data_IF_404614254750
#
_entry.id   IF_404614254750
#
_cell.length_a   1.000
_cell.length_b   1.000
_cell.length_c   1.000
_cell.angle_alpha   90.00
_cell.angle_beta   90.00
_cell.angle_gamma   90.00
#
_symmetry.space_group_name_H-M   'P 1'
#
loop_
_entity.id
_entity.type
_entity.pdbx_description
1 polymer ?
#
# COMPACT_ATOMS: atom_id res chain seq x y z
N UNK A 1 11.68 -9.37 17.31
CA UNK A 1 11.37 -10.80 17.40
C UNK A 1 9.96 -11.02 16.56
N UNK A 2 9.00 -10.16 16.82
CA UNK A 2 7.45 -10.34 16.43
C UNK A 2 7.24 -10.00 15.08
N UNK A 3 7.72 -9.53 14.63
CA UNK A 3 8.10 -8.77 13.11
C UNK A 3 8.22 -9.74 11.98
N UNK A 4 9.25 -10.71 12.21
CA UNK A 4 9.80 -11.62 11.41
C UNK A 4 8.69 -12.75 10.86
N UNK A 5 7.63 -13.17 11.89
CA UNK A 5 6.55 -13.93 12.07
C UNK A 5 5.34 -13.49 11.28
N UNK A 6 5.51 -12.37 12.06
CA UNK A 6 4.49 -11.31 10.90
C UNK A 6 4.32 -11.35 9.67
N UNK A 7 5.51 -10.80 9.20
CA UNK A 7 5.64 -10.59 7.40
C UNK A 7 5.69 -12.37 6.77
N UNK A 8 6.15 -13.14 7.49
CA UNK A 8 6.04 -14.13 6.97
C UNK A 8 5.09 -15.11 6.78
N UNK A 9 3.96 -14.86 8.00
CA UNK A 9 2.25 -15.32 7.23
C UNK A 9 1.78 -14.66 6.21
N UNK A 10 2.17 -13.39 5.87
CA UNK A 10 1.48 -12.70 5.12
C UNK A 10 2.16 -12.74 3.65
N UNK A 11 3.59 -13.45 3.44
CA UNK A 11 4.36 -14.09 2.25
C UNK A 11 3.79 -15.55 2.09
N UNK A 12 3.77 -16.36 2.97
CA UNK A 12 3.01 -17.59 3.12
C UNK A 12 1.63 -18.03 2.37
N UNK A 13 0.64 -16.66 2.65
CA UNK A 13 -0.66 -16.51 2.18
C UNK A 13 -0.33 -15.85 0.39
N UNK A 14 0.56 -14.96 0.56
CA UNK A 14 0.60 -14.12 -1.07
C UNK A 14 0.96 -15.85 -1.97
N UNK A 15 2.26 -16.87 -1.52
CA UNK A 15 2.67 -17.66 -2.46
C UNK A 15 1.50 -18.84 -2.36
N UNK A 16 0.45 -18.95 -1.29
CA UNK A 16 -0.63 -20.14 -1.30
C UNK A 16 -1.46 -19.52 -2.14
N UNK A 17 -1.57 -18.34 -2.83
CA UNK A 17 -2.76 -17.85 -3.34
C UNK A 17 -2.39 -17.64 -4.76
N UNK A 18 -1.31 -16.76 -5.27
CA UNK A 18 -0.42 -17.21 -6.49
C UNK A 18 -0.21 -18.91 -6.83
N UNK A 19 -0.52 -19.69 -5.96
CA UNK A 19 -0.26 -20.93 -6.51
C UNK A 19 -1.28 -21.68 -6.54
N UNK A 20 -2.59 -20.88 -6.29
CA UNK A 20 -4.05 -21.27 -6.45
C UNK A 20 -4.46 -20.60 -8.04
N UNK A 21 -4.06 -19.59 -8.30
CA UNK A 21 -4.13 -18.78 -9.40
C UNK A 21 -3.76 -19.72 -10.71
N UNK A 22 -2.79 -20.07 -10.40
CA UNK A 22 -1.53 -20.75 -11.38
C UNK A 22 -2.35 -22.36 -11.80
N UNK A 23 -2.62 -23.02 -10.72
CA UNK A 23 -2.97 -23.98 -11.01
C UNK A 23 -4.58 -24.74 -11.03
N UNK A 24 -5.25 -23.69 -10.68
CA UNK A 24 -6.53 -23.45 -10.81
C UNK A 24 -7.18 -24.59 -9.27
N UNK A 25 -7.96 -25.21 -9.93
CA UNK A 25 -8.97 -26.39 -9.25
C UNK A 25 -8.11 -27.56 -8.83
N UNK A 26 -7.12 -27.73 -9.34
CA UNK A 26 -5.77 -28.94 -8.97
C UNK A 26 -5.22 -28.47 -7.83
N UNK A 27 -4.91 -27.11 -7.38
CA UNK A 27 -4.36 -26.19 -5.79
C UNK A 27 -5.15 -26.63 -4.85
N UNK A 28 -4.58 -27.06 -3.80
CA UNK A 28 -5.23 -26.94 -2.35
C UNK A 28 -4.98 -25.94 -1.82
N UNK A 29 -6.79 -25.63 -1.22
CA UNK A 29 -6.62 -24.32 -0.83
C UNK A 29 -6.44 -24.00 0.99
N UNK A 30 -6.20 -25.36 1.16
CA UNK A 30 -5.61 -25.34 2.80
C UNK A 30 -4.89 -24.41 3.24
N UNK A 31 -3.98 -24.15 2.71
CA UNK A 31 -3.23 -22.77 2.62
C UNK A 31 -3.26 -21.82 2.82
N UNK A 32 -4.40 -21.47 1.98
CA UNK A 32 -5.19 -20.20 1.85
C UNK A 32 -5.75 -20.12 2.85
N UNK A 33 -6.61 -20.84 3.36
CA UNK A 33 -7.73 -20.98 3.96
C UNK A 33 -6.93 -20.85 5.69
N UNK A 34 -6.17 -21.28 5.91
CA UNK A 34 -5.53 -21.55 7.01
C UNK A 34 -4.64 -19.89 7.47
N UNK A 35 -3.77 -19.34 6.56
CA UNK A 35 -3.50 -17.99 5.99
C UNK A 35 -4.61 -17.14 6.48
N UNK A 36 -5.73 -16.87 5.81
CA UNK A 36 -6.80 -16.16 5.95
C UNK A 36 -7.47 -16.26 7.59
N UNK A 37 -7.41 -17.49 7.83
CA UNK A 37 -7.74 -17.64 9.16
C UNK A 37 -6.91 -17.42 10.89
N UNK A 38 -5.82 -17.71 10.30
CA UNK A 38 -4.60 -17.36 11.08
C UNK A 38 -4.42 -15.74 11.28
N UNK A 39 -4.63 -15.16 10.48
CA UNK A 39 -4.62 -13.15 10.02
C UNK A 39 -5.37 -13.16 10.60
N UNK A 40 -7.00 -13.27 10.78
CA UNK A 40 -7.98 -12.68 11.54
C UNK A 40 -8.00 -12.56 12.63
N UNK A 41 -7.14 -14.22 13.34
CA UNK A 41 -7.26 -14.59 15.02
C UNK A 41 -6.04 -13.63 15.54
N UNK A 42 -5.04 -12.44 14.47
CA UNK A 42 -4.53 -11.98 15.18
C UNK A 42 -4.57 -10.58 16.33
N UNK A 43 -4.26 -10.02 17.59
CA UNK A 43 -5.11 -9.38 18.25
C UNK A 43 -4.87 -7.70 17.46
N UNK A 44 -4.26 -7.69 16.38
CA UNK A 44 -4.00 -6.27 15.65
C UNK A 44 -3.17 -6.82 14.48
N UNK A 45 -3.30 -5.65 13.76
CA UNK A 45 -2.52 -6.07 11.80
C UNK A 45 -1.47 -4.90 12.05
N UNK A 46 -1.13 -4.10 13.07
CA UNK A 46 -0.54 -3.07 13.12
C UNK A 46 0.90 -3.71 13.69
N UNK A 47 2.05 -3.31 13.53
CA UNK A 47 3.26 -3.96 14.35
C UNK A 47 3.68 -3.17 15.42
N UNK A 48 4.37 -3.77 16.32
CA UNK A 48 4.22 -3.36 17.57
C UNK A 48 4.92 -2.20 18.01
N UNK A 49 6.30 -1.57 16.90
CA UNK A 49 6.55 -0.56 16.50
C UNK A 49 5.86 0.82 16.61
N UNK A 50 4.53 0.59 15.59
CA UNK A 50 3.61 1.55 15.35
C UNK A 50 2.29 1.45 16.27
N UNK A 51 2.65 0.59 17.48
CA UNK A 51 1.67 0.63 18.17
C UNK A 51 1.00 1.25 19.33
N UNK A 52 2.07 2.01 19.29
CA UNK A 52 2.13 3.82 20.73
C UNK A 52 2.00 2.91 22.31
N UNK A 53 2.42 1.74 22.12
CA UNK A 53 2.62 0.71 23.11
C UNK A 53 3.37 1.61 24.47
N UNK A 54 2.80 1.70 25.94
CA UNK A 54 3.76 2.02 27.16
C UNK A 54 3.93 1.03 28.04
N UNK A 55 4.43 1.58 28.96
CA UNK A 55 4.59 1.01 30.07
C UNK A 55 3.45 0.76 31.26
N UNK A 56 2.09 1.29 30.57
CA UNK A 56 0.78 1.64 31.19
C UNK A 56 -0.08 0.96 30.39
N UNK A 57 0.12 0.61 29.57
CA UNK A 57 -0.86 -0.03 28.33
C UNK A 57 0.19 -0.78 27.27
N UNK A 58 0.67 -1.94 27.86
CA UNK A 58 1.97 -2.73 27.53
C UNK A 58 0.92 -3.52 25.95
N UNK A 59 0.12 -3.69 25.64
CA UNK A 59 -0.39 -4.79 24.96
C UNK A 59 -1.52 -3.55 23.76
N UNK A 60 -1.73 -4.16 22.94
CA UNK A 60 -2.39 -3.40 21.89
C UNK A 60 -3.96 -4.16 22.55
N UNK A 61 -5.39 -3.04 22.37
CA UNK A 61 -6.75 -3.57 22.47
C UNK A 61 -7.45 -3.51 21.21
N UNK A 62 -7.72 -4.95 21.50
CA UNK A 62 -8.50 -5.40 20.21
C UNK A 62 -9.82 -4.51 20.03
N UNK A 63 -10.48 -3.92 20.58
CA UNK A 63 -11.93 -3.02 19.96
C UNK A 63 -11.43 -2.31 19.68
N UNK A 64 -9.80 -1.87 19.80
CA UNK A 64 -9.78 -0.41 19.12
C UNK A 64 -8.48 -0.82 18.18
N UNK A 65 -8.28 -0.91 17.26
CA UNK A 65 -7.63 -1.32 16.00
C UNK A 65 -6.46 0.05 15.71
N UNK A 66 -5.91 -0.37 15.79
CA UNK A 66 -4.35 0.74 15.10
C UNK A 66 -4.25 0.58 13.51
N UNK A 67 -4.58 1.14 12.77
CA UNK A 67 -4.38 1.27 11.06
C UNK A 67 -3.14 2.03 11.14
N UNK A 68 -2.09 1.32 10.67
CA UNK A 68 -0.98 1.73 10.44
C UNK A 68 -0.80 1.10 8.93
N UNK A 69 0.68 1.42 8.45
CA UNK A 69 1.12 1.23 7.31
C UNK A 69 0.77 -0.23 7.09
N UNK A 70 0.87 -1.19 7.78
CA UNK A 70 0.84 -2.99 7.33
C UNK A 70 -0.51 -3.21 8.31
N UNK A 71 -0.72 -2.77 8.68
CA UNK A 71 -2.29 -3.05 8.49
C UNK A 71 -3.57 -2.50 7.31
N UNK A 72 -2.87 -1.57 6.96
CA UNK A 72 -3.61 -1.43 5.81
C UNK A 72 -3.32 -2.20 4.57
N UNK A 73 -2.13 -2.75 4.55
CA UNK A 73 -1.42 -3.65 3.69
C UNK A 73 -2.24 -4.90 3.95
N UNK A 74 -2.15 -4.97 4.76
CA UNK A 74 -2.83 -6.57 5.26
C UNK A 74 -4.29 -6.70 4.83
N UNK A 75 -5.44 -5.49 4.88
CA UNK A 75 -6.54 -4.66 4.44
C UNK A 75 -6.16 -5.34 3.30
N UNK A 76 -5.63 -4.94 2.70
CA UNK A 76 -5.53 -4.70 0.74
C UNK A 76 -4.97 -6.28 0.28
N UNK A 77 -4.22 -7.02 1.04
CA UNK A 77 -3.74 -8.43 0.41
C UNK A 77 -5.13 -9.35 0.99
N UNK A 78 -5.58 -8.82 2.17
CA UNK A 78 -6.91 -10.11 2.07
C UNK A 78 -8.23 -9.81 1.35
N UNK A 79 -8.58 -8.49 1.18
CA UNK A 79 -9.67 -8.15 -0.11
C UNK A 79 -8.93 -8.27 -1.53
N UNK A 80 -7.98 -8.67 -1.58
CA UNK A 80 -7.62 -8.65 -3.03
C UNK A 80 -7.69 -10.69 -3.22
N UNK A 81 -7.21 -11.50 -2.11
CA UNK A 81 -6.96 -12.57 -1.92
C UNK A 81 -8.79 -13.06 -2.57
N UNK A 82 -9.60 -12.33 -1.56
CA UNK A 82 -11.24 -12.22 -1.55
C UNK A 82 -11.86 -11.85 -2.72
N UNK A 83 -11.18 -11.47 -3.46
CA UNK A 83 -11.65 -11.23 -4.91
C UNK A 83 -10.89 -12.00 -5.84
N UNK A 84 -9.89 -12.45 -5.64
CA UNK A 84 -9.30 -13.68 -6.76
C UNK A 84 -9.81 -14.84 -6.62
N UNK A 85 -10.62 -15.20 -5.19
CA UNK A 85 -10.59 -17.13 -4.90
C UNK A 85 -12.13 -17.16 -4.76
N UNK A 86 -12.77 -15.76 -4.75
CA UNK A 86 -14.50 -15.45 -4.35
C UNK A 86 -15.31 -16.92 -4.70
N UNK A 87 -15.15 -17.71 -5.40
CA UNK A 87 -16.21 -18.51 -5.73
C UNK A 87 -15.30 -19.86 -5.44
N UNK A 88 -13.97 -20.14 -5.05
CA UNK A 88 -13.60 -20.85 -4.00
C UNK A 88 -13.63 -21.37 -2.92
N UNK A 89 -13.70 -19.78 -1.79
CA UNK A 89 -14.13 -19.68 -0.20
C UNK A 89 -14.88 -20.18 -0.07
N UNK A 90 -14.77 -20.52 1.73
CA UNK A 90 -15.97 -20.82 2.53
C UNK A 90 -16.54 -19.65 2.75
N UNK A 91 -17.75 -19.56 2.31
CA UNK A 91 -18.78 -18.55 2.76
C UNK A 91 -18.67 -17.63 4.03
N UNK A 92 -18.56 -18.83 5.14
CA UNK A 92 -18.39 -18.02 6.77
C UNK A 92 -17.07 -17.38 6.39
N UNK A 93 -15.70 -18.16 6.17
CA UNK A 93 -14.42 -17.59 6.10
C UNK A 93 -14.57 -16.51 5.12
N UNK A 94 -15.13 -16.41 4.56
CA UNK A 94 -15.46 -14.65 3.61
C UNK A 94 -16.09 -13.48 4.29
N UNK A 95 -16.96 -14.14 5.00
CA UNK A 95 -17.79 -13.16 5.91
C UNK A 95 -16.90 -12.87 6.84
N UNK A 96 -16.09 -13.90 7.80
CA UNK A 96 -15.19 -13.43 8.71
C UNK A 96 -14.19 -12.76 8.14
N UNK A 97 -13.62 -12.68 7.23
CA UNK A 97 -12.23 -12.05 6.13
C UNK A 97 -12.65 -10.30 6.09
N UNK A 98 -14.16 -10.24 5.23
CA UNK A 98 -14.91 -9.29 5.63
C UNK A 98 -15.16 -8.07 6.37
N UNK A 99 -15.61 -8.94 7.54
CA UNK A 99 -15.84 -8.43 9.28
C UNK A 99 -14.53 -7.78 9.26
N UNK A 100 -13.55 -8.82 9.37
CA UNK A 100 -11.95 -8.31 9.83
C UNK A 100 -11.27 -6.64 9.24
N UNK A 101 -11.90 -7.11 8.06
CA UNK A 101 -11.19 -5.58 6.91
C UNK A 101 -11.79 -4.35 7.47
N UNK A 102 -13.42 -4.30 7.50
CA UNK A 102 -14.25 -3.37 7.76
C UNK A 102 -13.91 -2.85 8.79
N UNK A 103 -13.68 -3.71 9.71
CA UNK A 103 -13.68 -3.52 11.75
C UNK A 103 -12.17 -2.94 11.62
N UNK A 104 -10.96 -3.29 11.18
CA UNK A 104 -9.49 -2.49 11.20
C UNK A 104 -9.02 -2.05 10.43
N UNK A 105 -9.72 -1.75 9.13
CA UNK A 105 -9.18 -0.48 8.01
C UNK A 105 -10.13 0.08 7.85
N UNK A 106 -11.83 -0.25 7.37
CA UNK A 106 -12.26 0.40 6.70
C UNK A 106 -13.19 1.83 8.00
N UNK A 107 -13.77 0.92 8.60
CA UNK A 107 -14.56 1.84 10.23
C UNK A 107 -13.26 2.93 10.66
N UNK A 108 -12.00 2.10 10.92
CA UNK A 108 -11.15 3.43 11.35
C UNK A 108 -10.93 4.35 10.77
N UNK A 109 -10.57 4.26 9.15
CA UNK A 109 -10.71 5.77 7.98
C UNK A 109 -11.54 6.01 8.01
N UNK A 110 -13.07 5.22 8.17
CA UNK A 110 -14.23 6.58 7.35
C UNK A 110 -14.46 7.48 8.96
N UNK A 111 -14.23 6.79 10.52
CA UNK A 111 -15.16 7.32 11.60
C UNK A 111 -13.82 8.03 12.69
N UNK A 112 -12.50 7.96 12.37
CA UNK A 112 -11.58 8.43 12.88
C UNK A 112 -10.63 9.59 12.55
N UNK A 113 -10.66 10.90 13.29
CA UNK A 113 -9.84 12.10 12.53
C UNK A 113 -8.55 12.01 13.89
N UNK A 114 -8.13 11.27 14.58
CA UNK A 114 -7.13 11.46 15.91
C UNK A 114 -5.63 11.18 14.87
N UNK A 115 -5.35 10.02 13.95
CA UNK A 115 -4.80 9.41 13.19
C UNK A 115 -3.63 10.31 12.64
N UNK A 116 -2.57 10.26 12.92
CA UNK A 116 -1.32 12.15 12.69
C UNK A 116 -1.25 11.77 11.43
N UNK A 117 -1.41 10.55 10.80
CA UNK A 117 -0.63 10.63 9.00
C UNK A 117 -2.29 10.85 8.20
N UNK A 118 -3.61 11.05 9.50
CA UNK A 118 -4.69 12.07 8.04
C UNK A 118 -4.24 12.72 7.90
N UNK A 119 -3.70 13.55 8.42
CA UNK A 119 -3.35 15.37 7.89
C UNK A 119 -4.57 16.13 8.48
N UNK A 120 -5.34 15.78 9.48
CA UNK A 120 -6.62 16.38 10.38
C UNK A 120 -5.83 16.82 11.66
N UNK A 121 -4.90 16.79 11.97
CA UNK A 121 -4.68 16.98 13.59
C UNK A 121 -3.13 17.58 13.06
N UNK A 122 -2.51 17.04 12.07
CA UNK A 122 -0.82 17.42 12.18
C UNK A 122 -0.78 17.92 10.79
N UNK A 123 0.48 18.87 10.68
CA UNK A 123 0.88 19.34 8.79
C UNK A 123 2.17 18.90 8.52
N UNK A 124 2.81 18.03 9.25
CA UNK A 124 3.86 17.79 8.79
C UNK A 124 3.66 15.82 7.97
N UNK A 125 3.40 15.53 7.29
CA UNK A 125 3.21 14.43 6.74
C UNK A 125 4.22 13.89 5.82
N UNK A 126 4.28 12.70 6.12
CA UNK A 126 4.94 11.97 5.16
C UNK A 126 4.56 10.82 4.34
N UNK A 127 5.18 9.77 3.89
CA UNK A 127 4.98 8.07 3.06
C UNK A 127 3.41 7.81 3.56
N UNK A 128 3.28 7.76 4.97
CA UNK A 128 2.42 7.23 5.61
C UNK A 128 0.89 7.07 5.30
N UNK A 129 0.66 8.67 4.67
CA UNK A 129 0.06 8.96 4.06
C UNK A 129 -0.62 8.37 3.05
N UNK A 130 0.17 8.54 1.85
CA UNK A 130 -0.14 8.05 0.73
C UNK A 130 -0.22 6.57 0.69
N UNK A 131 0.23 5.87 1.32
CA UNK A 131 0.80 4.23 1.68
C UNK A 131 -0.56 3.78 1.78
N UNK A 132 -1.38 4.54 3.37
CA UNK A 132 -2.13 3.63 4.23
C UNK A 132 -3.18 4.11 3.29
N UNK A 133 -3.85 5.36 2.49
CA UNK A 133 -5.04 5.71 2.06
C UNK A 133 -5.17 4.80 0.63
N UNK A 134 -3.99 4.58 -0.42
CA UNK A 134 -4.07 3.61 -1.32
C UNK A 134 -4.41 2.16 -1.01
N UNK A 135 -3.83 1.59 0.15
CA UNK A 135 -4.17 0.67 0.53
C UNK A 135 -5.73 0.58 0.62
N UNK A 136 -6.46 1.27 1.78
CA UNK A 136 -7.73 1.41 1.85
C UNK A 136 -8.54 1.61 1.12
N UNK A 137 -8.18 2.54 0.52
CA UNK A 137 -8.74 2.53 -0.91
C UNK A 137 -9.16 1.41 -2.20
N UNK A 138 -7.81 0.91 -2.19
CA UNK A 138 -7.81 -0.65 -3.03
C UNK A 138 -8.67 -1.54 -2.24
N UNK A 139 -8.77 -1.40 -0.67
CA UNK A 139 -9.73 -2.54 -0.08
C UNK A 139 -11.14 -2.15 -0.25
N UNK A 140 -11.41 -1.08 -0.27
CA UNK A 140 -13.14 -0.41 0.02
C UNK A 140 -13.17 -1.06 -1.76
N UNK A 141 -12.18 -0.54 -3.04
CA UNK A 141 -12.86 -0.99 -3.94
C UNK A 141 -13.10 -2.38 -4.86
N UNK A 142 -12.35 -3.64 -3.97
CA UNK A 142 -12.46 -4.59 -3.41
C UNK A 142 -13.84 -5.10 -2.81
N UNK A 143 -14.19 -4.41 -1.89
CA UNK A 143 -15.29 -5.04 -0.97
C UNK A 143 -16.53 -4.20 -1.08
N UNK A 144 -16.77 -3.47 -1.72
CA UNK A 144 -18.01 -2.55 -1.92
C UNK A 144 -18.71 -2.13 -2.84
N UNK A 145 -19.84 -2.10 -3.39
CA UNK A 145 -20.05 -1.41 -5.22
C UNK A 145 -20.04 0.19 -4.86
N UNK A 146 -19.62 0.21 -3.80
CA UNK A 146 -19.91 2.04 -3.93
C UNK A 146 -18.50 2.34 -3.10
N UNK A 147 -17.34 2.55 -3.00
CA UNK A 147 -16.07 2.88 -2.52
C UNK A 147 -16.10 4.65 -2.62
N UNK A 148 -17.00 5.23 -3.17
CA UNK A 148 -16.48 6.51 -3.14
C UNK A 148 -16.64 7.43 -1.45
N UNK A 149 -17.81 7.07 -0.66
CA UNK A 149 -17.20 7.18 0.59
C UNK A 149 -16.11 7.48 1.18
N UNK A 150 -15.02 6.35 0.99
CA UNK A 150 -13.57 5.96 0.85
C UNK A 150 -12.84 7.05 0.13
N UNK A 151 -13.32 7.02 -0.92
CA UNK A 151 -12.32 7.81 -1.96
C UNK A 151 -12.80 9.33 -1.67
N UNK A 152 -13.56 10.30 -1.38
CA UNK A 152 -14.30 11.58 -1.33
C UNK A 152 -13.04 11.76 0.40
N UNK A 153 -13.20 11.03 1.42
CA UNK A 153 -12.02 10.94 2.54
C UNK A 153 -10.72 11.30 2.19
N UNK A 154 -10.89 10.28 1.43
CA UNK A 154 -8.98 10.07 0.75
C UNK A 154 -8.63 11.26 0.19
N UNK A 155 -9.53 11.95 -0.41
CA UNK A 155 -9.30 13.20 -1.00
C UNK A 155 -8.76 14.11 0.03
N UNK A 156 -9.42 14.46 0.86
CA UNK A 156 -9.25 15.61 2.36
C UNK A 156 -7.86 14.90 2.71
N UNK A 157 -7.25 13.97 2.98
CA UNK A 157 -5.87 13.23 3.18
C UNK A 157 -5.14 13.76 2.77
N UNK A 158 -5.44 13.47 1.12
CA UNK A 158 -3.93 13.77 -0.02
C UNK A 158 -3.68 14.94 -0.63
N UNK A 159 -4.66 15.84 -0.48
CA UNK A 159 -4.86 17.32 0.07
C UNK A 159 -3.81 17.50 0.71
N UNK A 160 -3.77 17.03 1.89
CA UNK A 160 -3.28 17.44 3.37
C UNK A 160 -1.40 17.02 3.25
N UNK A 161 -1.65 16.00 2.63
CA UNK A 161 -0.08 15.54 1.84
C UNK A 161 0.54 16.48 1.28
N UNK A 162 -0.16 16.43 0.10
CA UNK A 162 0.31 17.69 -1.13
C UNK A 162 0.66 18.57 -1.00
N UNK A 163 -0.22 19.45 0.60
CA UNK A 163 0.38 20.67 0.86
C UNK A 163 2.24 20.64 1.54
N UNK A 164 2.33 18.84 2.10
CA UNK A 164 3.31 19.50 3.03
C UNK A 164 4.64 19.46 1.88
N UNK A 165 4.12 18.75 0.73
CA UNK A 165 5.61 18.78 -0.29
C UNK A 165 6.06 19.55 -1.00
N UNK A 166 7.17 19.85 -1.13
CA UNK A 166 7.98 21.23 -1.61
C UNK A 166 7.70 21.05 -3.24
N UNK A 167 7.73 22.17 -3.72
CA UNK A 167 7.02 22.64 -5.09
C UNK A 167 7.87 21.64 -6.29
N UNK A 168 9.44 21.77 -5.93
CA UNK A 168 10.18 20.50 -6.61
C UNK A 168 9.58 19.03 -6.72
N UNK A 169 8.44 18.31 -5.58
CA UNK A 169 8.63 16.98 -5.54
C UNK A 169 9.10 16.11 -5.03
N UNK A 170 10.32 17.09 -4.02
CA UNK A 170 11.38 16.13 -3.45
C UNK A 170 10.54 14.99 -2.38
N UNK A 171 11.49 13.94 -2.27
CA UNK A 171 11.44 13.32 -1.35
C UNK A 171 12.39 13.54 -0.51
N UNK A 172 12.22 13.78 0.54
CA UNK A 172 13.34 13.71 1.70
C UNK A 172 13.64 12.38 2.36
N UNK A 173 13.53 11.09 2.29
CA UNK A 173 13.79 10.25 2.73
C UNK A 173 14.52 9.37 1.55
N UNK A 174 14.62 10.01 0.37
CA UNK A 174 15.29 9.66 -0.74
C UNK A 174 14.40 8.73 -2.08
N UNK A 175 15.22 8.42 -2.74
CA UNK A 175 15.26 7.94 -3.88
C UNK A 175 14.53 6.22 -3.84
N UNK A 176 14.98 5.48 -3.04
CA UNK A 176 14.25 4.10 -2.60
C UNK A 176 12.78 4.69 -2.32
N UNK A 177 12.32 5.47 -1.14
CA UNK A 177 10.86 5.69 -0.68
C UNK A 177 10.29 6.13 -1.34
N UNK A 178 10.75 6.72 -2.98
CA UNK A 178 9.70 6.91 -3.87
C UNK A 178 8.55 6.11 -3.94
N UNK A 179 8.88 5.00 -3.83
CA UNK A 179 7.60 3.61 -4.19
C UNK A 179 6.64 3.91 -3.12
N UNK A 180 7.09 4.24 -1.90
CA UNK A 180 6.35 4.31 -0.53
C UNK A 180 5.53 5.83 -0.55
N UNK A 181 6.28 6.90 -0.98
CA UNK A 181 5.57 8.05 -1.36
C UNK A 181 4.61 8.51 -2.30
N UNK A 182 5.44 9.13 -3.28
CA UNK A 182 5.02 9.37 -5.07
C UNK A 182 4.34 8.04 -5.62
N UNK A 183 4.89 6.76 -5.44
CA UNK A 183 4.13 5.40 -6.10
C UNK A 183 2.75 5.29 -5.43
N UNK A 184 2.45 5.35 -3.90
CA UNK A 184 1.28 4.99 -3.52
C UNK A 184 0.61 6.21 -3.67
N UNK A 185 0.85 7.23 -3.79
CA UNK A 185 0.10 8.58 -4.86
C UNK A 185 -0.26 7.87 -5.77
N UNK A 186 0.63 7.71 -6.92
CA UNK A 186 0.06 7.02 -8.08
C UNK A 186 -1.14 6.36 -7.97
N UNK A 187 -1.15 4.89 -6.96
CA UNK A 187 -1.69 4.07 -7.06
C UNK A 187 -3.25 4.90 -6.57
N UNK A 188 -3.08 5.94 -5.70
CA UNK A 188 -4.28 6.34 -5.41
C UNK A 188 -5.63 7.21 -6.64
N UNK A 189 -4.48 8.04 -7.15
CA UNK A 189 -5.01 8.85 -8.24
C UNK A 189 -5.70 7.83 -9.37
N UNK A 190 -4.53 6.57 -9.63
CA UNK A 190 -5.10 5.47 -10.79
C UNK A 190 -6.80 4.89 -10.14
N UNK A 191 -6.72 4.67 -8.93
CA UNK A 191 -8.12 4.18 -8.52
C UNK A 191 -9.00 5.42 -8.49
N UNK A 192 -8.95 6.85 -7.95
CA UNK A 192 -9.77 7.84 -8.39
C UNK A 192 -9.90 8.05 -9.96
N UNK A 193 -9.38 7.69 -10.67
CA UNK A 193 -9.34 7.95 -12.11
C UNK A 193 -10.35 6.78 -12.60
N UNK A 194 -10.71 5.44 -12.33
CA UNK A 194 -11.31 4.32 -12.46
C UNK A 194 -13.09 4.96 -11.83
N UNK A 195 -12.58 5.69 -10.77
CA UNK A 195 -13.81 5.77 -9.84
C UNK A 195 -14.64 7.73 -11.08
N UNK A 196 -14.03 7.85 -12.42
CA UNK A 196 -14.12 8.76 -12.99
C UNK A 196 -13.74 10.30 -12.44
N UNK A 197 -12.83 10.16 -11.22
CA UNK A 197 -12.27 11.56 -10.56
C UNK A 197 -11.01 11.84 -11.03
N UNK A 198 -10.96 12.87 -11.87
CA UNK A 198 -9.53 13.09 -12.59
C UNK A 198 -8.63 14.35 -11.73
N UNK A 199 -7.35 13.91 -11.35
CA UNK A 199 -7.10 14.91 -10.28
C UNK A 199 -5.15 14.96 -10.69
N UNK A 200 -5.25 14.47 -12.32
CA UNK A 200 -3.92 14.92 -12.74
C UNK A 200 -3.06 16.19 -12.98
N UNK A 201 -3.85 17.20 -13.07
CA UNK A 201 -3.43 18.30 -13.57
C UNK A 201 -2.54 19.10 -12.12
N UNK A 202 -2.27 18.29 -11.27
CA UNK A 202 -1.22 18.98 -10.37
C UNK A 202 0.12 19.43 -10.28
N UNK A 203 0.73 20.33 -11.10
CA UNK A 203 2.24 20.48 -11.51
C UNK A 203 2.95 19.64 -10.74
N UNK A 204 2.95 19.98 -9.22
CA UNK A 204 3.65 19.24 -8.10
C UNK A 204 3.91 17.76 -8.19
N UNK A 205 2.30 17.07 -8.66
CA UNK A 205 2.68 15.52 -8.73
C UNK A 205 3.39 14.93 -10.22
N UNK A 206 3.31 16.11 -11.47
CA UNK A 206 4.92 15.59 -12.26
C UNK A 206 6.22 15.32 -12.09
N UNK A 207 6.18 16.97 -10.75
CA UNK A 207 7.95 16.47 -10.09
C UNK A 207 8.17 15.48 -9.20
N UNK A 208 6.83 14.90 -8.21
CA UNK A 208 7.03 13.97 -7.52
C UNK A 208 7.09 12.72 -8.43
N UNK A 209 6.71 12.44 -9.30
CA UNK A 209 7.00 10.92 -10.29
C UNK A 209 7.96 11.01 -10.81
N UNK A 210 8.50 12.04 -11.26
CA UNK A 210 9.93 12.40 -11.74
C UNK A 210 11.31 12.24 -10.69
N UNK A 211 11.15 12.44 -9.60
CA UNK A 211 11.99 12.62 -8.40
C UNK A 211 13.09 11.68 -8.84
N UNK A 212 12.85 9.97 -8.92
CA UNK A 212 13.55 9.41 -9.13
C UNK A 212 14.89 9.63 -10.42
N UNK A 213 14.10 9.83 -11.62
CA UNK A 213 14.80 10.18 -12.88
C UNK A 213 15.86 11.27 -12.37
N UNK A 214 15.52 12.32 -11.32
CA UNK A 214 16.21 13.70 -11.50
C UNK A 214 16.95 13.04 -10.25
N UNK A 215 17.36 11.91 -9.80
CA UNK A 215 17.96 11.25 -8.32
C UNK A 215 19.16 10.58 -8.87
N UNK A 216 18.91 10.07 -10.63
CA UNK A 216 19.69 8.91 -10.85
C UNK A 216 21.20 9.46 -11.30
N UNK A 217 22.29 8.79 -11.09
CA UNK A 217 23.22 8.80 -11.36
C UNK A 217 24.02 8.16 -12.60
N UNK A 218 23.18 7.30 -12.92
CA UNK A 218 23.09 6.11 -13.93
C UNK A 218 23.88 4.81 -13.68
N UNK A 219 23.93 3.94 -14.08
CA UNK A 219 24.31 2.47 -13.72
C UNK A 219 23.53 1.99 -12.75
N UNK A 220 22.72 1.86 -12.26
CA UNK A 220 21.72 1.79 -10.93
C UNK A 220 22.30 2.49 -10.10
N UNK A 221 22.68 3.91 -9.93
CA UNK A 221 23.45 4.19 -8.70
C UNK A 221 22.69 5.55 -9.08
N UNK A 222 22.41 6.44 -7.17
CA UNK A 222 21.23 7.09 -7.05
C UNK A 222 21.96 7.96 -6.49
N UNK A 223 21.70 9.48 -5.96
CA UNK A 223 22.09 10.05 -4.92
C UNK A 223 21.64 9.66 -3.50
N UNK A 224 23.00 9.24 -3.04
CA UNK A 224 22.38 8.55 -1.73
C UNK A 224 22.02 9.05 -0.57
N UNK A 225 21.33 9.66 0.77
CA UNK A 225 20.93 10.68 1.12
C UNK A 225 19.82 10.13 2.10
N UNK A 226 19.53 10.44 3.46
CA UNK A 226 18.73 9.83 4.05
C UNK A 226 18.60 8.50 4.11
N UNK A 227 17.49 7.41 4.03
CA UNK A 227 17.31 6.11 3.87
C UNK A 227 17.57 5.45 2.41
N UNK A 228 18.23 6.36 1.12
CA UNK A 228 18.42 5.84 0.66
C UNK A 228 19.98 5.36 0.19
N UNK A 229 19.70 3.91 -0.08
CA UNK A 229 20.64 3.14 -0.51
C UNK A 229 21.52 3.85 -2.13
N UNK A 230 23.15 3.83 -2.14
CA UNK A 230 23.62 4.17 -3.46
C UNK A 230 22.95 3.23 -4.49
N UNK A 231 22.65 2.21 -4.53
CA UNK A 231 21.93 1.40 -5.25
C UNK A 231 20.75 0.64 -5.16
N UNK A 232 19.65 1.32 -4.91
CA UNK A 232 18.36 1.08 -4.42
C UNK A 232 17.46 0.08 -5.12
N UNK A 233 16.91 -0.69 -4.69
CA UNK A 233 15.75 -1.48 -5.19
C UNK A 233 14.42 -0.62 -5.88
N UNK A 234 14.34 -0.07 -7.06
CA UNK A 234 13.58 0.34 -7.88
C UNK A 234 12.42 0.15 -8.15
N UNK A 235 11.33 0.01 -8.45
CA UNK A 235 10.33 -0.35 -8.89
C UNK A 235 10.14 -0.16 -10.36
N UNK A 236 10.60 -0.56 -11.10
CA UNK A 236 10.47 -0.39 -12.42
C UNK A 236 9.17 -0.27 -13.11
N UNK A 237 8.25 -1.63 -13.20
CA UNK A 237 6.92 -1.11 -13.45
C UNK A 237 6.01 -0.08 -12.89
N UNK A 238 6.29 0.43 -11.99
CA UNK A 238 5.40 1.61 -11.32
C UNK A 238 6.24 2.96 -11.96
N UNK A 239 7.68 2.61 -12.12
CA UNK A 239 8.53 4.20 -12.84
C UNK A 239 7.89 3.88 -14.60
N UNK A 240 7.78 3.24 -14.83
CA UNK A 240 7.46 2.59 -16.38
C UNK A 240 6.09 3.27 -16.44
N UNK A 241 5.01 3.06 -15.76
CA UNK A 241 3.90 3.27 -15.91
C UNK A 241 3.38 4.86 -15.62
N UNK A 242 4.44 5.40 -14.54
CA UNK A 242 3.94 7.41 -14.53
C UNK A 242 4.86 7.77 -15.66
N UNK A 243 5.92 7.33 -16.13
CA UNK A 243 6.29 7.35 -17.50
C UNK A 243 5.10 7.78 -18.38
N UNK A 244 4.50 6.26 -18.35
CA UNK A 244 3.60 6.41 -19.74
C UNK A 244 2.14 7.40 -19.33
N UNK A 245 1.93 7.38 -18.18
CA UNK A 245 0.81 8.17 -17.40
C UNK A 245 0.92 9.84 -17.60
N UNK A 246 2.32 9.97 -18.13
CA UNK A 246 3.01 12.03 -17.78
C UNK A 246 3.65 12.15 -18.90
N UNK A 247 3.47 10.83 -20.20
CA UNK A 247 3.80 10.80 -21.58
C UNK A 247 5.23 11.83 -21.47
N UNK A 248 5.82 10.89 -20.11
CA UNK A 248 7.38 11.31 -20.09
C UNK A 248 8.51 9.95 -20.64
N UNK A 249 9.00 9.89 -22.04
CA UNK A 249 9.65 9.29 -22.53
C UNK A 249 11.02 8.61 -21.79
N UNK A 250 12.11 9.99 -21.19
CA UNK A 250 13.04 9.21 -20.00
C UNK A 250 12.33 8.48 -19.07
N UNK A 251 11.32 8.77 -18.32
CA UNK A 251 11.17 8.11 -17.27
C UNK A 251 10.69 7.06 -17.71
N UNK A 252 9.71 6.75 -18.65
CA UNK A 252 9.59 5.22 -18.71
C UNK A 252 10.60 4.55 -19.46
N UNK A 253 11.62 4.89 -19.95
CA UNK A 253 12.45 4.18 -20.58
C UNK A 253 13.53 3.73 -19.10
N UNK A 254 13.85 4.51 -17.92
CA UNK A 254 14.24 4.52 -16.73
C UNK A 254 13.31 3.03 -15.88
N UNK A 255 11.72 3.17 -16.23
CA UNK A 255 11.23 2.11 -15.52
C UNK A 255 11.41 0.94 -16.32
N UNK A 256 11.62 0.89 -17.81
CA UNK A 256 12.28 -0.55 -18.62
C UNK A 256 13.23 -1.00 -18.66
N UNK A 257 14.49 -0.10 -18.01
CA UNK A 257 15.46 -0.72 -17.56
C UNK A 257 15.69 -1.43 -16.48
N UNK A 258 14.45 -1.11 -15.22
CA UNK A 258 14.62 -1.55 -13.72
C UNK A 258 13.78 -2.73 -13.89
N UNK A 259 13.25 -2.96 -14.68
CA UNK A 259 12.28 -4.10 -14.04
C UNK A 259 12.82 -4.96 -13.89
N UNK A 260 12.22 -5.81 -13.76
CA UNK A 260 12.56 -7.91 -13.04
C UNK A 260 13.72 -7.66 -11.90
N UNK A 261 13.47 -6.00 -11.19
CA UNK A 261 14.27 -6.67 -9.70
C UNK A 261 13.92 -7.38 -8.83
N UNK A 262 14.31 -7.97 -8.21
CA UNK A 262 13.53 -8.56 -7.11
C UNK A 262 13.37 -7.97 -5.87
N UNK A 263 11.76 -7.24 -5.18
CA UNK A 263 10.82 -7.08 -4.55
C UNK A 263 10.71 -7.76 -3.71
N UNK A 264 10.70 -7.55 -2.20
CA UNK A 264 9.38 -8.09 -1.26
C UNK A 264 8.22 -7.55 -1.48
N UNK A 265 7.27 -8.67 -1.55
CA UNK A 265 6.03 -7.79 -2.44
C UNK A 265 5.29 -7.97 -0.63
N UNK A 266 5.98 -7.71 -0.14
CA UNK A 266 5.21 -7.46 1.85
C UNK A 266 5.90 -6.26 2.28
N UNK A 267 6.97 -6.45 2.21
CA UNK A 267 8.06 -5.18 2.94
C UNK A 267 8.04 -3.63 2.19
N UNK A 268 8.29 -3.87 0.54
CA UNK A 268 8.68 -3.02 0.02
C UNK A 268 7.22 -2.65 -1.10
N UNK A 269 6.71 -3.48 -1.59
CA UNK A 269 5.10 -3.42 -2.14
C UNK A 269 4.28 -2.97 -1.65
N UNK A 270 3.63 -1.81 -1.63
CA UNK A 270 2.44 -1.84 -1.04
C UNK A 270 1.20 -2.26 -1.93
N UNK A 271 1.57 -3.02 -3.12
CA UNK A 271 0.43 -3.56 -3.59
C UNK A 271 0.71 -4.95 -4.22
N UNK A 272 0.50 -5.82 -3.70
CA UNK A 272 -0.15 -7.37 -4.41
C UNK A 272 -0.33 -7.64 -5.63
N UNK A 273 -1.43 -6.31 -5.62
CA UNK A 273 -2.33 -6.42 -7.16
C UNK A 273 -1.52 -6.12 -8.07
N UNK A 274 -0.58 -5.30 -8.15
CA UNK A 274 0.58 -4.83 -9.09
C UNK A 274 1.56 -6.78 -9.07
N UNK A 275 1.31 -7.95 -8.96
CA UNK A 275 2.39 -9.29 -9.24
C UNK A 275 1.58 -9.49 -10.67
N UNK A 276 -0.09 -9.07 -10.58
CA UNK A 276 -1.30 -9.55 -11.55
C UNK A 276 -1.20 -9.14 -12.78
N UNK A 277 -0.76 -7.67 -12.11
CA UNK A 277 -0.80 -6.85 -14.16
C UNK A 277 0.55 -7.13 -14.88
#
# INVERSE_FOLDING_TARGET
QCETPYFARRRKLIAAVLDVCLHGKSADLSPVEDGLWCICEETTWAISAHANLTAAHPFPISSEPILDLFAAQTAMVLSFTLTLLDDWLDSSLHQRVTAEIQRRAIDPFLHRNTDWWMGFTRKDLCNWTPWIVSNVMFSARCLTDDPLPVYRRACGMLDAYLRCIPADGGCDEGAAYWNMAAGSLLDCLELMAEAGLNCWDEPKLRNMLRFPLLMSLGNGYFANFADCDARPVMYGERLQRAGELLRDAPLTAMGQNLRGQPTDCIGDVPHFSRLLQ
#
